data_IF_609823823116
#
_entry.id   IF_609823823116
#
_cell.length_a   1.000
_cell.length_b   1.000
_cell.length_c   1.000
_cell.angle_alpha   90.00
_cell.angle_beta   90.00
_cell.angle_gamma   90.00
#
_symmetry.space_group_name_H-M   'P 1'
#
loop_
_entity.id
_entity.type
_entity.pdbx_description
1 polymer ?
#
# COMPACT_ATOMS: atom_id res chain seq x y z
N UNK A 1 4.88 -10.24 -25.88
CA UNK A 1 4.05 -9.08 -24.45
C UNK A 1 2.61 -8.89 -24.67
N UNK A 2 1.52 -9.57 -25.25
CA UNK A 2 0.20 -9.21 -25.08
C UNK A 2 -1.06 -10.78 -24.47
N UNK A 3 0.16 -11.23 -23.28
CA UNK A 3 -0.62 -12.56 -23.23
C UNK A 3 -0.73 -12.43 -21.37
N UNK A 4 -0.86 -11.23 -20.72
CA UNK A 4 -0.71 -11.48 -19.38
C UNK A 4 -1.90 -10.80 -18.56
N UNK A 5 -2.80 -10.24 -19.39
CA UNK A 5 -4.44 -9.28 -19.20
C UNK A 5 -5.82 -10.50 -19.54
N UNK A 6 -5.72 -11.28 -20.18
CA UNK A 6 -7.04 -12.00 -20.58
C UNK A 6 -7.81 -12.57 -19.58
N UNK A 7 -7.57 -12.64 -18.10
CA UNK A 7 -7.94 -13.11 -17.18
C UNK A 7 -9.09 -12.66 -16.41
N UNK A 8 -9.20 -11.30 -16.46
CA UNK A 8 -9.65 -10.44 -15.35
C UNK A 8 -11.49 -10.57 -15.78
N UNK A 9 -12.07 -11.13 -16.50
CA UNK A 9 -12.93 -10.47 -17.48
C UNK A 9 -14.63 -10.83 -16.62
N UNK A 10 -14.44 -12.00 -15.50
CA UNK A 10 -15.31 -12.44 -15.32
C UNK A 10 -15.65 -12.23 -14.00
N UNK A 11 -14.98 -11.80 -13.05
CA UNK A 11 -15.18 -11.02 -11.68
C UNK A 11 -15.73 -9.66 -11.90
N UNK A 12 -15.26 -9.03 -12.98
CA UNK A 12 -15.93 -7.37 -13.26
C UNK A 12 -17.62 -7.31 -13.61
N UNK A 13 -18.17 -8.49 -13.78
CA UNK A 13 -19.76 -8.30 -13.95
C UNK A 13 -20.31 -8.65 -12.52
N UNK A 14 -19.91 -9.26 -11.79
CA UNK A 14 -19.82 -9.63 -10.29
C UNK A 14 -19.74 -8.41 -9.63
N UNK A 15 -19.05 -7.84 -9.33
CA UNK A 15 -18.59 -6.35 -9.11
C UNK A 15 -19.65 -5.38 -9.28
N UNK A 16 -20.01 -5.21 -10.38
CA UNK A 16 -20.33 -3.99 -10.89
C UNK A 16 -22.71 -4.09 -10.17
N UNK A 17 -22.85 -5.59 -9.72
CA UNK A 17 -24.22 -5.66 -9.33
C UNK A 17 -24.54 -5.41 -7.55
N UNK A 18 -23.02 -5.69 -7.07
CA UNK A 18 -23.00 -5.53 -5.61
C UNK A 18 -22.49 -3.90 -5.31
N UNK A 19 -22.64 -3.03 -6.10
CA UNK A 19 -22.89 -1.26 -6.03
C UNK A 19 -23.95 -0.99 -6.61
N UNK A 20 -24.99 -1.51 -6.83
CA UNK A 20 -26.34 -1.08 -7.53
C UNK A 20 -27.38 -0.95 -6.67
N UNK A 21 -26.86 -1.46 -5.27
CA UNK A 21 -28.07 -1.78 -4.32
C UNK A 21 -27.97 -2.19 -2.80
N UNK A 22 -26.68 -2.13 -2.32
CA UNK A 22 -26.50 -2.35 -1.08
C UNK A 22 -26.25 -1.14 -0.13
N UNK A 23 -27.58 -1.13 0.99
CA UNK A 23 -27.45 0.07 1.73
C UNK A 23 -26.41 0.35 2.39
N UNK A 24 -26.04 1.37 2.99
CA UNK A 24 -24.94 1.63 4.35
C UNK A 24 -24.77 0.24 5.29
N UNK A 25 -26.41 -0.24 5.72
CA UNK A 25 -26.05 -0.96 6.84
C UNK A 25 -25.75 -2.86 6.25
N UNK A 26 -26.59 -2.79 5.08
CA UNK A 26 -25.28 -3.96 4.28
C UNK A 26 -23.80 -4.24 4.30
N UNK A 27 -23.22 -3.07 3.82
CA UNK A 27 -22.16 -3.02 3.80
C UNK A 27 -20.80 -3.32 4.95
N UNK A 28 -21.91 -2.41 5.90
CA UNK A 28 -21.18 -2.67 7.58
C UNK A 28 -21.06 -4.57 7.84
N UNK A 29 -22.26 -4.79 7.33
CA UNK A 29 -23.16 -6.38 7.78
C UNK A 29 -22.22 -6.71 7.57
N UNK A 30 -21.71 -7.01 5.89
CA UNK A 30 -20.83 -7.60 5.29
C UNK A 30 -19.47 -7.46 6.00
N UNK A 31 -18.62 -6.63 6.30
CA UNK A 31 -17.38 -6.43 6.67
C UNK A 31 -17.34 -7.09 8.39
N UNK A 32 -18.48 -6.43 9.25
CA UNK A 32 -18.38 -7.25 10.40
C UNK A 32 -18.55 -8.99 10.45
N UNK A 33 -19.15 -9.46 9.53
CA UNK A 33 -19.94 -10.61 8.98
C UNK A 33 -18.23 -11.59 8.40
N UNK A 34 -17.66 -10.91 7.69
CA UNK A 34 -16.48 -11.60 7.32
C UNK A 34 -15.30 -11.79 8.34
N UNK A 35 -15.13 -10.57 9.18
CA UNK A 35 -14.41 -10.16 9.78
C UNK A 35 -14.44 -11.00 11.00
N UNK A 36 -15.80 -11.61 11.72
CA UNK A 36 -16.28 -12.58 12.56
C UNK A 36 -15.75 -13.94 12.20
N UNK A 37 -15.98 -14.11 10.72
CA UNK A 37 -16.07 -15.78 10.07
C UNK A 37 -14.24 -15.98 10.39
N UNK A 38 -13.42 -15.12 10.39
CA UNK A 38 -12.20 -15.85 10.94
C UNK A 38 -11.51 -15.19 11.80
N UNK A 39 -12.29 -14.98 12.80
CA UNK A 39 -12.37 -14.48 14.31
C UNK A 39 -11.98 -13.65 14.38
N UNK A 40 -11.84 -12.42 13.64
CA UNK A 40 -11.74 -10.77 14.00
C UNK A 40 -12.55 -10.27 14.37
N UNK A 41 -12.08 -9.78 15.77
CA UNK A 41 -13.02 -8.68 16.63
C UNK A 41 -12.75 -7.47 16.14
N UNK A 42 -13.48 -6.84 15.01
CA UNK A 42 -13.12 -5.46 14.64
C UNK A 42 -13.67 -4.12 15.92
N UNK A 43 -14.36 -4.64 16.90
CA UNK A 43 -14.60 -3.99 17.94
C UNK A 43 -13.83 -3.17 18.97
N UNK A 44 -12.33 -4.14 19.03
CA UNK A 44 -11.55 -3.79 19.21
C UNK A 44 -10.60 -2.20 19.17
N UNK A 45 -11.23 -1.77 17.66
CA UNK A 45 -10.45 -0.52 17.49
C UNK A 45 -11.60 0.89 17.61
N UNK A 46 -11.18 1.67 18.60
CA UNK A 46 -12.25 2.84 19.11
C UNK A 46 -12.08 4.02 18.13
N UNK A 47 -11.85 4.23 16.67
CA UNK A 47 -12.09 4.61 15.44
C UNK A 47 -12.78 3.74 14.27
N UNK A 48 -13.49 2.56 15.09
CA UNK A 48 -13.98 1.54 13.82
C UNK A 48 -15.13 2.54 13.55
N UNK A 49 -16.00 3.08 13.62
CA UNK A 49 -17.24 3.86 13.30
C UNK A 49 -16.82 4.71 12.33
N UNK A 50 -16.04 5.82 12.93
CA UNK A 50 -15.52 6.58 11.78
C UNK A 50 -14.76 6.09 10.39
N UNK A 51 -14.33 4.62 10.55
CA UNK A 51 -13.87 3.89 9.65
C UNK A 51 -14.60 2.98 9.04
N UNK A 52 -15.65 2.83 9.00
CA UNK A 52 -16.55 2.29 8.70
C UNK A 52 -17.73 3.43 8.01
N UNK A 53 -17.69 4.42 8.36
CA UNK A 53 -18.43 5.63 7.82
C UNK A 53 -17.55 5.90 6.47
N UNK A 54 -16.28 6.16 6.38
CA UNK A 54 -15.35 6.56 5.44
C UNK A 54 -15.40 5.18 4.27
N UNK A 55 -15.07 4.31 4.85
CA UNK A 55 -15.91 3.64 4.13
C UNK A 55 -16.86 3.24 3.33
N UNK A 56 -18.21 3.58 3.89
CA UNK A 56 -19.48 3.29 2.97
C UNK A 56 -19.40 4.43 2.21
N UNK A 57 -18.71 5.73 2.58
CA UNK A 57 -19.09 7.00 1.92
C UNK A 57 -17.78 6.95 0.42
N UNK A 58 -17.08 6.01 0.62
CA UNK A 58 -15.93 6.13 -0.45
C UNK A 58 -17.31 4.94 -1.46
N UNK A 59 -17.81 3.77 -0.82
CA UNK A 59 -18.51 3.11 -2.21
C UNK A 59 -19.71 4.22 -2.54
N UNK A 60 -20.40 4.98 -1.66
CA UNK A 60 -21.10 6.10 -1.99
C UNK A 60 -20.81 6.84 -3.34
N UNK A 61 -19.49 6.98 -2.80
CA UNK A 61 -18.82 7.70 -3.96
C UNK A 61 -18.30 7.12 -5.52
N UNK A 62 -18.37 5.96 -5.17
CA UNK A 62 -18.10 5.09 -6.45
C UNK A 62 -19.30 5.04 -8.11
N UNK A 63 -20.45 5.62 -7.19
CA UNK A 63 -21.25 5.53 -8.39
C UNK A 63 -21.27 6.72 -9.39
N UNK A 64 -20.19 7.45 -8.98
CA UNK A 64 -20.14 8.57 -9.48
C UNK A 64 -19.15 8.72 -10.62
N UNK A 65 -18.12 8.00 -9.95
CA UNK A 65 -17.13 7.63 -10.79
C UNK A 65 -16.51 6.83 -11.67
N UNK A 66 -17.69 5.19 -11.20
CA UNK A 66 -17.31 3.94 -11.49
C UNK A 66 -17.00 3.79 -13.20
N UNK A 67 -17.55 4.97 -13.76
CA UNK A 67 -17.28 4.97 -15.36
C UNK A 67 -16.19 5.44 -15.86
N UNK A 68 -15.08 6.07 -14.68
CA UNK A 68 -14.04 6.85 -14.93
C UNK A 68 -13.10 5.82 -15.48
N UNK A 69 -12.11 5.73 -16.97
CA UNK A 69 -11.10 5.33 -17.37
C UNK A 69 -9.82 5.95 -17.47
N UNK A 70 -9.09 5.55 -17.17
CA UNK A 70 -7.17 6.00 -16.99
C UNK A 70 -7.21 6.85 -18.42
N UNK A 71 -6.80 7.81 -19.18
CA UNK A 71 -6.26 8.23 -20.50
C UNK A 71 -4.99 7.69 -20.92
N UNK A 72 -4.41 7.62 -19.49
CA UNK A 72 -2.88 7.32 -19.53
C UNK A 72 -2.09 5.74 -19.77
N UNK A 73 -0.69 5.87 -20.09
CA UNK A 73 -0.17 4.59 -20.28
C UNK A 73 0.86 4.24 -19.54
N UNK A 74 0.89 5.24 -17.82
CA UNK A 74 1.73 5.17 -17.14
C UNK A 74 0.50 4.11 -15.97
N UNK A 75 1.44 3.10 -15.41
CA UNK A 75 1.26 2.28 -14.25
C UNK A 75 2.08 2.41 -13.35
N UNK A 76 1.32 3.38 -12.30
CA UNK A 76 2.10 3.81 -10.72
C UNK A 76 1.57 1.95 -9.74
N UNK A 77 3.57 2.09 -9.66
CA UNK A 77 3.07 0.48 -8.10
C UNK A 77 3.53 1.29 -7.53
N UNK A 78 3.48 2.64 -6.59
CA UNK A 78 3.97 2.91 -6.07
C UNK A 78 2.98 4.09 -5.01
N UNK A 79 1.61 3.84 -4.78
CA UNK A 79 0.57 4.93 -4.16
C UNK A 79 0.16 4.33 -3.14
N UNK A 80 0.32 5.20 -2.43
CA UNK A 80 -0.04 5.18 -1.14
C UNK A 80 -1.84 6.41 -0.71
N UNK A 81 -2.63 5.56 0.10
CA UNK A 81 -3.65 6.06 0.64
C UNK A 81 -3.75 6.49 2.10
N UNK A 82 -4.28 7.57 2.68
CA UNK A 82 -4.37 8.21 3.85
C UNK A 82 -5.87 8.61 4.37
N UNK A 83 -6.61 7.75 4.44
CA UNK A 83 -7.92 8.18 5.18
C UNK A 83 -7.69 8.99 6.47
N UNK A 84 -8.81 9.88 6.62
CA UNK A 84 -8.90 10.70 8.05
C UNK A 84 -8.61 9.72 9.30
N UNK A 85 -9.46 8.56 9.55
CA UNK A 85 -9.10 7.87 10.55
C UNK A 85 -8.05 6.77 10.77
N UNK A 86 -7.22 7.12 9.73
CA UNK A 86 -6.02 6.36 10.04
C UNK A 86 -4.45 7.36 10.07
N UNK A 87 -4.68 8.56 9.81
CA UNK A 87 -4.15 9.53 10.18
C UNK A 87 -3.64 10.34 11.51
N UNK A 88 -5.36 9.92 11.91
CA UNK A 88 -5.46 10.36 13.13
C UNK A 88 -4.95 9.22 14.18
N UNK A 89 -4.41 8.51 13.86
CA UNK A 89 -3.99 6.88 14.76
C UNK A 89 -2.48 7.17 13.99
N UNK A 90 -2.42 7.58 13.01
CA UNK A 90 -0.65 7.38 12.84
C UNK A 90 -0.24 9.09 12.07
N UNK A 91 -0.08 10.13 13.09
CA UNK A 91 -0.18 11.32 12.70
C UNK A 91 1.47 11.97 11.79
N UNK A 92 2.52 10.72 12.38
CA UNK A 92 3.26 10.71 11.71
C UNK A 92 3.76 9.58 11.10
N UNK A 93 4.74 9.93 9.75
CA UNK A 93 5.38 9.54 9.35
C UNK A 93 6.85 9.37 8.67
N UNK A 94 7.71 8.17 9.05
CA UNK A 94 9.49 8.72 8.34
C UNK A 94 9.92 9.73 9.11
N UNK A 95 9.35 10.44 9.97
CA UNK A 95 9.50 11.68 10.72
C UNK A 95 8.80 12.74 10.02
N UNK A 96 7.71 13.00 9.17
CA UNK A 96 7.03 13.94 8.74
C UNK A 96 5.79 13.65 8.51
N UNK A 97 4.34 14.78 9.12
CA UNK A 97 3.71 15.21 9.36
C UNK A 97 2.88 14.11 8.66
N UNK A 98 2.28 12.99 8.72
CA UNK A 98 1.40 12.66 7.72
C UNK A 98 0.28 12.95 6.84
N UNK A 99 -0.01 13.54 5.29
CA UNK A 99 0.01 14.55 4.84
C UNK A 99 -1.78 14.19 4.84
N UNK A 100 -2.96 15.34 4.54
CA UNK A 100 -3.90 14.84 3.46
C UNK A 100 -4.13 14.06 2.78
N UNK A 101 -5.15 13.24 2.76
CA UNK A 101 -5.81 12.67 1.27
C UNK A 101 -6.55 12.56 0.88
N UNK A 102 -7.48 12.95 -0.20
CA UNK A 102 -9.01 13.08 -0.40
C UNK A 102 -8.75 12.09 -2.01
N UNK A 103 -9.79 11.47 -2.30
CA UNK A 103 -9.67 10.44 -3.11
C UNK A 103 -9.65 11.22 -4.77
N UNK A 104 -10.75 12.35 -4.70
CA UNK A 104 -10.69 13.19 -5.42
C UNK A 104 -9.90 14.10 -6.35
N UNK A 105 -9.31 14.33 -5.82
CA UNK A 105 -7.68 15.54 -5.93
C UNK A 105 -6.92 14.52 -6.17
N UNK A 106 -6.53 13.39 -5.54
CA UNK A 106 -5.84 12.07 -6.25
C UNK A 106 -5.77 11.59 -7.40
N UNK A 107 -7.31 10.94 -7.65
CA UNK A 107 -7.99 10.80 -9.04
C UNK A 107 -6.91 12.04 -10.42
N UNK A 108 -7.86 13.72 -10.00
CA UNK A 108 -7.05 14.60 -10.78
C UNK A 108 -5.77 14.73 -10.71
N UNK A 109 -4.46 14.32 -10.59
CA UNK A 109 -3.62 14.27 -10.73
C UNK A 109 -3.61 12.95 -11.17
N UNK A 110 -3.34 12.17 -11.37
CA UNK A 110 -3.48 10.62 -12.16
C UNK A 110 -3.91 11.14 -13.41
N UNK A 111 -5.04 11.83 -13.55
CA UNK A 111 -5.33 12.03 -15.09
C UNK A 111 -3.66 13.62 -15.32
N UNK A 112 -3.52 13.92 -14.56
CA UNK A 112 -2.92 15.32 -14.73
C UNK A 112 -1.44 14.77 -15.30
N UNK A 113 -1.07 13.99 -14.74
CA UNK A 113 0.15 13.04 -15.07
C UNK A 113 0.26 12.23 -15.86
N UNK A 114 -0.70 12.02 -16.18
CA UNK A 114 -0.85 10.37 -17.47
C UNK A 114 -0.88 9.46 -16.81
N UNK A 115 -1.32 8.92 -16.03
CA UNK A 115 -1.66 8.09 -15.04
C UNK A 115 -2.77 6.90 -15.34
N UNK A 116 -2.52 6.23 -16.29
CA UNK A 116 -4.25 5.00 -16.32
C UNK A 116 -3.93 4.59 -15.07
N UNK A 117 -3.37 3.89 -14.38
CA UNK A 117 -3.54 3.16 -13.56
C UNK A 117 -2.72 3.42 -12.64
N UNK A 118 -3.05 2.93 -10.95
CA UNK A 118 -2.54 3.09 -9.89
C UNK A 118 -2.79 1.61 -8.72
N UNK A 119 -1.71 0.94 -8.25
CA UNK A 119 -1.61 -0.52 -7.22
C UNK A 119 -1.52 0.61 -6.09
N UNK A 120 -2.51 0.79 -4.79
CA UNK A 120 -2.50 1.41 -3.46
C UNK A 120 -2.27 0.96 -2.96
N UNK A 121 -1.78 1.01 -1.48
CA UNK A 121 -1.86 0.47 -0.31
C UNK A 121 -1.94 1.60 0.69
N UNK A 122 -1.54 1.25 2.55
CA UNK A 122 -1.43 1.78 3.01
C UNK A 122 -0.03 2.28 3.14
N UNK A 123 0.78 3.43 3.43
CA UNK A 123 2.46 3.58 3.65
C UNK A 123 2.50 2.53 4.79
N UNK A 124 4.28 2.64 5.55
CA UNK A 124 4.64 2.36 6.83
C UNK A 124 3.58 3.19 7.88
N UNK A 125 3.70 2.61 8.91
CA UNK A 125 3.76 1.12 9.49
C UNK A 125 3.01 0.06 9.54
N UNK A 126 1.98 0.51 8.32
CA UNK A 126 1.21 -0.45 7.96
C UNK A 126 -0.10 -0.77 9.24
N UNK A 127 0.13 -2.11 9.58
CA UNK A 127 -0.93 -2.48 10.76
C UNK A 127 -0.36 -2.34 12.09
N UNK A 128 0.89 -2.35 11.99
CA UNK A 128 2.02 -2.32 12.67
C UNK A 128 1.92 -0.96 13.79
N UNK A 129 0.98 -0.30 13.61
CA UNK A 129 0.72 1.50 14.42
C UNK A 129 0.58 0.40 15.71
N UNK A 130 0.23 -0.07 16.39
CA UNK A 130 -0.18 -1.18 17.48
C UNK A 130 1.23 -2.22 17.95
N UNK A 131 2.11 -1.70 17.67
CA UNK A 131 3.41 -2.75 18.11
C UNK A 131 3.33 -4.06 19.23
N UNK A 132 3.46 -4.91 19.36
CA UNK A 132 2.79 -5.81 20.33
C UNK A 132 2.11 -6.04 20.32
N UNK A 133 0.57 -5.22 19.92
CA UNK A 133 -0.82 -5.93 20.29
C UNK A 133 -1.69 -6.57 18.77
N UNK A 134 -0.91 -7.54 18.96
CA UNK A 134 -1.79 -8.83 17.91
C UNK A 134 -3.36 -8.66 17.91
N UNK A 135 -3.95 -8.47 18.82
CA UNK A 135 -5.74 -8.12 18.37
C UNK A 135 -5.46 -6.75 17.32
N UNK A 136 -5.34 -5.80 18.07
CA UNK A 136 -5.21 -4.77 16.84
C UNK A 136 -4.62 -4.65 15.87
N UNK A 137 -3.32 -5.06 15.66
CA UNK A 137 -3.01 -5.26 14.43
C UNK A 137 -3.30 -6.27 13.62
N UNK A 138 -4.44 -7.34 13.92
CA UNK A 138 -5.21 -8.27 13.25
C UNK A 138 -6.36 -7.37 12.57
N UNK A 139 -7.01 -6.53 14.02
CA UNK A 139 -8.41 -5.66 13.43
C UNK A 139 -8.03 -4.91 12.46
N UNK A 140 -7.12 -4.14 12.53
CA UNK A 140 -6.26 -3.13 11.51
C UNK A 140 -5.91 -3.43 10.37
N UNK A 141 -5.74 -4.88 9.93
CA UNK A 141 -5.23 -5.05 8.66
C UNK A 141 -6.40 -5.66 7.99
N UNK A 142 -7.26 -5.99 8.52
CA UNK A 142 -8.38 -6.05 8.15
C UNK A 142 -9.67 -5.00 7.10
N UNK A 143 -9.37 -4.07 8.62
CA UNK A 143 -9.66 -2.52 7.98
C UNK A 143 -9.50 -1.68 7.08
N UNK A 144 -8.40 -2.39 6.96
CA UNK A 144 -7.35 -1.22 5.81
C UNK A 144 -7.55 -2.29 4.76
N UNK A 145 -7.26 -3.58 4.80
CA UNK A 145 -7.76 -4.11 3.61
C UNK A 145 -9.50 -3.92 2.52
N UNK A 146 -10.37 -3.87 3.29
CA UNK A 146 -11.63 -3.51 3.50
C UNK A 146 -11.52 -2.30 2.85
N UNK A 147 -11.23 -0.94 3.52
CA UNK A 147 -10.98 0.38 2.90
C UNK A 147 -10.49 0.26 1.25
N UNK A 148 -9.09 -0.40 1.19
CA UNK A 148 -8.78 -0.17 0.25
C UNK A 148 -9.59 -1.39 -1.42
N UNK A 149 -10.02 -2.34 -1.01
CA UNK A 149 -11.19 -2.84 -1.47
C UNK A 149 -12.39 -1.84 -1.99
N UNK A 150 -13.05 -0.94 -1.39
CA UNK A 150 -13.76 -0.06 -1.13
C UNK A 150 -13.26 1.00 -2.33
N UNK A 151 -12.27 1.67 -2.13
CA UNK A 151 -11.76 2.52 -3.20
C UNK A 151 -11.38 1.73 -4.16
N UNK A 152 -10.60 0.88 -4.43
CA UNK A 152 -10.75 -0.15 -6.03
C UNK A 152 -12.01 -0.36 -6.68
N UNK A 153 -13.33 -0.80 -5.93
CA UNK A 153 -14.67 -0.77 -6.59
C UNK A 153 -15.22 0.40 -6.50
N UNK A 154 -14.42 1.46 -6.39
CA UNK A 154 -14.73 2.92 -6.45
C UNK A 154 -14.56 3.33 -8.33
N UNK A 155 -13.64 3.12 -8.32
CA UNK A 155 -12.90 3.17 -9.69
C UNK A 155 -12.02 1.93 -10.18
N UNK A 156 -12.84 0.92 -10.52
CA UNK A 156 -12.39 -0.20 -10.87
C UNK A 156 -11.64 -0.90 -12.00
N UNK A 157 -11.53 0.29 -13.46
CA UNK A 157 -10.61 0.19 -14.03
C UNK A 157 -9.28 0.95 -14.25
N UNK A 158 -9.02 1.77 -13.21
CA UNK A 158 -7.92 2.74 -12.33
C UNK A 158 -7.25 1.92 -11.43
N UNK A 159 -7.83 1.56 -10.38
CA UNK A 159 -7.62 1.50 -9.07
C UNK A 159 -7.54 -0.03 -8.78
N UNK A 160 -5.94 -0.81 -8.35
CA UNK A 160 -5.80 -2.05 -7.42
C UNK A 160 -5.33 -1.88 -5.91
N UNK A 161 -5.30 -2.96 -5.65
CA UNK A 161 -4.68 -2.68 -4.58
C UNK A 161 -2.93 -3.89 -3.96
N UNK A 162 -2.34 -3.64 -3.07
CA UNK A 162 -1.78 -4.11 -2.24
C UNK A 162 -2.16 -4.62 -1.00
N UNK A 163 -2.46 -5.88 -0.11
CA UNK A 163 -2.79 -6.26 0.69
C UNK A 163 -1.85 -6.08 1.75
N UNK A 164 -2.91 -5.50 3.29
CA UNK A 164 -1.66 -5.43 4.28
C UNK A 164 -1.95 -6.75 5.27
N UNK A 165 -0.88 -7.23 6.23
CA UNK A 165 -1.18 -8.55 6.80
C UNK A 165 -0.57 -8.26 8.27
N UNK A 166 -1.42 -8.82 8.89
CA UNK A 166 -0.87 -8.53 10.31
C UNK A 166 0.26 -9.34 10.51
N UNK A 167 1.71 -9.16 10.13
CA UNK A 167 3.01 -9.55 11.05
C UNK A 167 3.54 -8.84 11.53
N UNK A 168 3.91 -9.56 12.81
CA UNK A 168 4.80 -10.99 12.61
C UNK A 168 4.01 -12.12 13.01
N UNK A 169 2.23 -11.70 13.10
CA UNK A 169 1.38 -12.80 13.48
C UNK A 169 1.28 -14.21 12.44
N UNK A 170 2.05 -14.56 11.85
CA UNK A 170 2.27 -15.45 10.98
C UNK A 170 0.55 -16.27 10.41
N UNK A 171 0.32 -16.86 11.26
CA UNK A 171 -1.40 -17.71 11.39
C UNK A 171 -2.13 -16.96 10.82
N UNK A 172 -2.00 -15.60 11.18
CA UNK A 172 -3.49 -14.77 11.46
C UNK A 172 -3.07 -13.71 9.55
N UNK A 173 -1.64 -14.11 9.46
CA UNK A 173 -1.25 -12.97 8.27
C UNK A 173 -1.89 -13.91 7.12
N UNK A 174 -1.39 -15.28 7.44
CA UNK A 174 -1.86 -16.24 6.34
C UNK A 174 -3.80 -15.86 6.33
N UNK A 175 -4.55 -16.16 7.38
CA UNK A 175 -6.28 -15.91 6.80
C UNK A 175 -6.24 -14.95 6.48
N UNK A 176 -5.97 -14.17 6.73
CA UNK A 176 -5.76 -12.50 6.11
C UNK A 176 -5.41 -12.70 4.64
N UNK A 177 -4.25 -13.30 4.51
CA UNK A 177 -3.62 -12.80 2.95
C UNK A 177 -4.71 -14.22 1.82
N UNK A 178 -5.30 -14.61 2.58
CA UNK A 178 -6.37 -15.23 1.31
C UNK A 178 -7.63 -14.77 1.87
N UNK A 179 -8.13 -14.35 2.70
CA UNK A 179 -9.04 -13.22 2.35
C UNK A 179 -8.85 -11.86 1.49
N UNK A 180 -7.88 -11.18 1.75
CA UNK A 180 -7.69 -10.07 0.72
C UNK A 180 -7.48 -10.78 -1.07
N UNK A 181 -7.09 -11.84 -1.78
CA UNK A 181 -6.71 -12.36 -2.58
C UNK A 181 -8.14 -12.69 -2.77
N UNK A 182 -8.62 -13.96 -2.15
CA UNK A 182 -9.84 -14.42 -3.29
C UNK A 182 -11.17 -13.79 -2.53
N UNK A 183 -11.50 -13.52 -1.77
CA UNK A 183 -12.44 -12.48 -1.29
C UNK A 183 -12.47 -10.71 -1.79
N UNK A 184 -11.49 -9.80 -1.34
CA UNK A 184 -11.14 -8.56 -2.05
C UNK A 184 -10.66 -8.23 -3.60
N UNK A 185 -9.90 -9.44 -3.85
CA UNK A 185 -9.25 -9.18 -5.04
C UNK A 185 -7.64 -8.40 -5.27
N UNK A 186 -7.45 -8.93 -3.99
CA UNK A 186 -6.03 -7.94 -3.95
C UNK A 186 -4.51 -8.74 -4.98
N UNK A 187 -4.10 -7.47 -5.66
CA UNK A 187 -3.18 -7.78 -6.91
C UNK A 187 -1.67 -8.55 -5.92
N UNK A 188 -1.69 -8.50 -5.10
CA UNK A 188 0.07 -8.47 -4.29
C UNK A 188 -0.38 -8.10 -2.65
N UNK A 189 0.71 -8.11 -1.93
CA UNK A 189 1.23 -7.86 -0.55
C UNK A 189 1.79 -6.67 -0.12
N UNK A 190 1.68 -5.97 0.00
CA UNK A 190 2.35 -5.08 1.05
C UNK A 190 3.36 -5.13 2.23
N UNK A 191 4.30 -5.53 1.70
CA UNK A 191 5.49 -6.05 2.92
C UNK A 191 5.89 -4.62 3.49
N UNK A 192 6.13 -4.44 5.09
CA UNK A 192 7.37 -3.33 5.49
C UNK A 192 8.61 -4.00 5.48
N UNK A 193 9.45 -3.19 5.39
CA UNK A 193 11.16 -3.96 5.28
C UNK A 193 11.85 -4.48 6.74
N UNK A 194 10.69 -4.01 7.75
CA UNK A 194 10.28 -5.22 8.92
C UNK A 194 9.50 -5.14 9.78
N UNK A 195 9.17 -5.90 10.77
CA UNK A 195 7.90 -6.49 11.58
C UNK A 195 8.13 -6.41 12.85
N UNK A 196 8.28 -5.71 13.76
CA UNK A 196 8.42 -5.52 15.20
C UNK A 196 9.93 -5.87 15.12
N UNK A 197 11.03 -5.28 14.59
CA UNK A 197 12.18 -7.02 14.49
C UNK A 197 12.63 -7.69 14.04
N UNK A 198 11.77 -7.79 13.33
CA UNK A 198 11.65 -9.01 12.58
C UNK A 198 11.51 -8.67 10.93
N UNK A 199 12.83 -8.93 10.67
CA UNK A 199 13.40 -8.55 8.78
C UNK A 199 13.10 -9.64 7.71
N UNK A 200 12.07 -9.47 6.94
CA UNK A 200 11.95 -10.63 5.94
C UNK A 200 12.73 -11.71 5.91
N UNK A 201 13.81 -11.51 5.78
CA UNK A 201 14.75 -13.05 6.21
C UNK A 201 14.72 -13.53 7.46
N UNK A 202 13.75 -12.83 8.40
CA UNK A 202 13.75 -14.13 9.40
C UNK A 202 13.13 -14.95 9.46
N UNK A 203 13.33 -16.12 10.19
CA UNK A 203 13.32 -17.48 10.21
C UNK A 203 11.42 -17.51 10.72
N UNK A 204 11.14 -16.56 11.53
CA UNK A 204 9.48 -16.12 12.27
C UNK A 204 8.45 -15.79 10.96
N UNK A 205 9.31 -15.22 10.36
CA UNK A 205 8.33 -14.82 8.93
C UNK A 205 8.07 -16.27 7.69
N UNK A 206 9.04 -17.18 7.86
CA UNK A 206 9.04 -18.30 7.07
C UNK A 206 7.99 -19.43 6.31
N UNK A 207 6.77 -19.15 7.42
CA UNK A 207 5.32 -19.74 7.61
C UNK A 207 4.72 -19.18 6.69
N UNK A 208 4.94 -17.69 6.75
CA UNK A 208 3.65 -17.00 5.82
C UNK A 208 4.68 -16.57 4.75
N UNK A 209 5.76 -16.50 4.54
CA UNK A 209 6.77 -16.68 3.03
C UNK A 209 6.01 -18.06 2.11
N UNK A 210 6.31 -19.22 2.87
CA UNK A 210 5.63 -20.46 2.35
C UNK A 210 4.62 -20.43 1.83
N UNK A 211 3.36 -20.21 2.86
CA UNK A 211 2.09 -20.07 2.55
C UNK A 211 1.96 -19.26 1.13
N UNK A 212 2.34 -18.03 1.24
CA UNK A 212 2.36 -17.22 -0.22
C UNK A 212 2.59 -17.64 -1.64
N UNK A 213 3.69 -18.30 -1.08
CA UNK A 213 4.52 -19.01 -1.74
C UNK A 213 3.47 -20.35 -2.86
N UNK A 214 3.28 -21.06 -1.92
CA UNK A 214 2.00 -22.01 -2.02
C UNK A 214 0.59 -21.72 -2.95
N UNK A 215 0.32 -20.80 -2.90
CA UNK A 215 -0.87 -20.24 -3.54
C UNK A 215 -0.63 -20.41 -5.07
N UNK A 216 -1.94 -20.81 -5.38
CA UNK A 216 -2.79 -21.14 -7.01
C UNK A 216 -1.64 -20.21 -7.96
N UNK A 217 -2.00 -19.48 -7.82
CA UNK A 217 -1.10 -17.91 -8.29
C UNK A 217 -0.06 -17.40 -7.51
N UNK A 218 1.07 -17.10 -8.81
CA UNK A 218 2.47 -16.31 -8.00
C UNK A 218 1.86 -14.92 -7.52
N UNK A 219 2.24 -14.76 -6.46
CA UNK A 219 1.61 -13.52 -5.54
C UNK A 219 2.92 -12.33 -5.47
N UNK A 220 2.59 -11.09 -6.26
CA UNK A 220 3.65 -10.05 -5.87
C UNK A 220 4.13 -9.82 -4.38
N UNK A 221 4.97 -9.32 -3.86
CA UNK A 221 5.34 -8.90 -2.73
C UNK A 221 5.93 -7.42 -2.85
N UNK A 222 5.44 -6.62 -2.88
CA UNK A 222 6.01 -5.60 -2.74
C UNK A 222 6.74 -4.87 -1.29
N UNK A 223 7.64 -4.73 -1.29
CA UNK A 223 8.40 -4.38 0.08
C UNK A 223 8.85 -2.95 0.36
N UNK A 224 8.35 -2.14 1.24
CA UNK A 224 8.28 -0.82 1.46
C UNK A 224 9.27 -0.42 2.72
N UNK A 225 9.98 0.42 2.23
CA UNK A 225 10.75 1.09 3.64
C UNK A 225 10.17 1.07 4.73
N UNK A 226 10.44 0.79 5.74
CA UNK A 226 9.84 1.63 7.54
C UNK A 226 11.17 1.87 8.51
N UNK A 227 10.67 2.55 9.77
CA UNK A 227 11.81 3.04 10.56
C UNK A 227 12.30 1.48 10.98
N UNK A 228 14.07 1.90 10.99
CA UNK A 228 15.17 0.69 10.74
C UNK A 228 14.92 0.69 12.84
N UNK A 229 14.74 -0.63 13.23
CA UNK A 229 15.01 -1.19 14.36
C UNK A 229 15.83 -1.56 14.95
N UNK A 230 17.01 -2.34 13.97
CA UNK A 230 18.07 -2.60 14.22
C UNK A 230 18.65 -1.69 15.20
N UNK A 231 19.41 -1.73 16.32
CA UNK A 231 20.53 -1.64 17.41
C UNK A 231 21.92 -1.30 16.46
N UNK A 232 22.03 -2.11 15.76
CA UNK A 232 23.99 -2.91 15.31
C UNK A 232 24.19 -1.16 15.36
N UNK A 233 24.28 -0.32 15.55
CA UNK A 233 25.42 0.62 15.06
C UNK A 233 26.76 0.39 15.35
N UNK A 234 27.69 0.67 14.24
CA UNK A 234 27.44 1.55 13.67
C UNK A 234 27.05 2.00 12.10
N UNK A 235 26.33 0.68 11.67
CA UNK A 235 25.87 0.54 10.43
C UNK A 235 24.51 1.63 9.41
N UNK A 236 23.63 1.63 10.69
CA UNK A 236 22.21 2.37 9.81
C UNK A 236 22.01 3.90 10.70
N UNK A 237 23.04 4.69 9.65
CA UNK A 237 21.78 6.25 9.96
C UNK A 237 20.59 6.39 10.32
N UNK A 238 19.95 7.14 10.90
CA UNK A 238 18.51 7.46 10.98
C UNK A 238 18.23 7.96 10.11
N UNK A 239 16.59 7.22 9.32
CA UNK A 239 16.28 8.50 8.23
C UNK A 239 15.81 9.77 8.49
N UNK A 240 16.32 10.11 8.44
CA UNK A 240 15.94 11.56 8.29
C UNK A 240 17.01 11.99 6.67
N UNK A 241 16.69 12.68 5.80
CA UNK A 241 17.24 12.76 4.37
C UNK A 241 18.62 13.72 5.00
N UNK A 242 18.09 14.30 5.94
CA UNK A 242 19.25 15.45 6.78
C UNK A 242 20.39 14.76 7.21
N UNK A 243 20.13 13.70 8.11
CA UNK A 243 21.11 12.82 8.85
C UNK A 243 21.73 11.98 7.60
N UNK A 244 21.35 10.89 6.93
CA UNK A 244 22.19 10.78 5.57
C UNK A 244 22.76 11.35 4.85
N UNK A 245 21.92 12.22 4.55
CA UNK A 245 23.09 13.69 3.91
C UNK A 245 24.30 14.38 4.23
N UNK A 246 24.28 14.24 5.66
CA UNK A 246 25.44 14.84 6.89
C UNK A 246 26.21 13.29 7.05
N UNK A 247 25.88 12.35 6.99
CA UNK A 247 26.85 11.49 7.59
C UNK A 247 27.55 11.00 5.93
N UNK A 248 27.33 10.90 4.99
CA UNK A 248 27.56 10.79 3.69
C UNK A 248 28.52 12.38 3.40
N UNK A 249 28.20 13.41 3.87
CA UNK A 249 28.85 14.76 3.69
C UNK A 249 29.97 14.60 4.58
N UNK A 250 30.08 14.00 5.60
CA UNK A 250 31.23 13.94 6.37
C UNK A 250 31.73 12.46 6.77
N UNK A 251 31.64 11.60 5.93
CA UNK A 251 32.09 10.61 6.00
C UNK A 251 33.83 10.26 5.23
N UNK A 252 34.37 10.16 5.66
CA UNK A 252 36.09 10.18 5.51
C UNK A 252 36.28 8.81 4.41
N UNK A 253 35.35 7.95 4.23
CA UNK A 253 35.36 6.93 3.35
C UNK A 253 35.10 7.09 1.80
N UNK A 254 34.76 8.76 1.72
CA UNK A 254 34.17 8.61 0.56
C UNK A 254 35.20 10.18 -0.12
N UNK A 255 35.67 9.97 -1.42
CA UNK A 255 36.78 11.17 -1.64
C UNK A 255 35.04 12.25 -1.65
N UNK A 256 35.65 13.70 -1.82
CA UNK A 256 35.33 14.84 -2.13
C UNK A 256 34.23 14.66 -3.85
N UNK A 257 35.00 13.97 -4.75
CA UNK A 257 34.45 13.59 -6.10
C UNK A 257 33.22 12.52 -5.61
N UNK A 258 33.85 11.19 -4.86
CA UNK A 258 32.44 10.46 -4.86
C UNK A 258 31.34 10.91 -3.98
N UNK A 259 31.14 11.56 -3.12
CA UNK A 259 30.38 12.40 -2.75
C UNK A 259 29.56 13.30 -3.69
N UNK A 260 30.20 14.23 -4.46
CA UNK A 260 29.75 15.34 -5.46
C UNK A 260 29.08 14.09 -6.90
N UNK A 261 29.92 13.09 -7.12
CA UNK A 261 29.00 11.91 -8.08
C UNK A 261 28.02 11.11 -7.36
N UNK A 262 27.94 11.16 -5.84
CA UNK A 262 26.57 10.41 -5.54
C UNK A 262 25.19 10.93 -5.67
N UNK A 263 25.10 12.34 -5.79
CA UNK A 263 24.11 12.83 -6.03
C UNK A 263 24.02 14.27 -7.39
N UNK A 264 24.81 14.32 -8.41
CA UNK A 264 24.99 14.45 -9.62
C UNK A 264 24.49 13.11 -10.76
N UNK A 265 25.00 12.39 -10.76
CA UNK A 265 25.04 11.38 -11.75
C UNK A 265 23.92 9.79 -11.49
N UNK A 266 23.46 10.21 -10.10
CA UNK A 266 22.18 9.40 -10.06
C UNK A 266 21.02 9.82 -11.46
N UNK A 267 21.15 11.06 -10.97
CA UNK A 267 19.43 12.02 -11.28
C UNK A 267 20.15 12.01 -13.22
N UNK A 268 21.34 12.03 -13.56
CA UNK A 268 21.67 12.15 -14.91
C UNK A 268 21.64 10.72 -15.47
N UNK A 269 21.87 9.76 -14.56
CA UNK A 269 22.03 8.53 -15.35
C UNK A 269 20.67 7.91 -15.52
N UNK A 270 19.71 7.97 -14.28
CA UNK A 270 18.22 8.08 -14.43
C UNK A 270 17.48 8.76 -15.57
N UNK A 271 17.51 9.89 -15.67
CA UNK A 271 16.70 10.88 -16.31
C UNK A 271 17.47 11.49 -17.50
N UNK A 272 18.69 10.96 -18.12
CA UNK A 272 19.78 11.39 -18.86
C UNK A 272 20.05 12.71 -18.88
N UNK A 273 21.11 12.79 -19.38
CA UNK A 273 21.78 14.50 -19.54
C UNK A 273 20.72 15.40 -19.91
N UNK A 274 20.33 16.54 -19.38
CA UNK A 274 19.56 17.45 -19.19
C UNK A 274 19.96 18.58 -20.61
N UNK A 275 20.48 17.84 -21.94
CA UNK A 275 21.01 18.98 -22.90
C UNK A 275 19.48 19.74 -23.45
N UNK A 276 19.96 20.88 -22.75
CA UNK A 276 19.20 22.18 -22.98
C UNK A 276 19.57 22.82 -24.62
N UNK A 277 18.54 21.85 -25.65
CA UNK A 277 18.64 22.42 -27.00
C UNK A 277 18.81 20.83 -28.42
N UNK A 278 17.54 20.49 -28.75
CA UNK A 278 18.16 19.81 -29.92
C UNK A 278 17.58 18.77 -30.25
N UNK A 279 16.50 18.34 -30.26
CA UNK A 279 15.09 17.50 -31.14
C UNK A 279 15.16 15.70 -31.04
N UNK A 280 14.65 14.69 -31.69
CA UNK A 280 13.84 13.90 -30.57
C UNK A 280 14.62 12.36 -31.33
N UNK A 281 14.89 11.82 -29.81
CA UNK A 281 15.03 10.19 -30.37
C UNK A 281 14.16 9.68 -29.68
N UNK A 282 13.27 8.70 -30.36
CA UNK A 282 12.90 7.14 -29.52
C UNK A 282 14.11 6.96 -29.44
N UNK A 283 13.59 5.44 -28.16
CA UNK A 283 13.46 4.18 -28.35
C UNK A 283 12.83 3.66 -26.88
#
# INVERSE_FOLDING_TARGET
MKAFFKGFGLTSLFALSVVKGNSSSSIIHSILQNARADNIDLTVLPFLNDSLDSIVETYANANNTSKRQGNGTIIDTHAHVVPDWYRAIQPTTGGNPTPSWDLTNWLSFLDTEGIGRAIFSFSAPSANVFPTNKTLTIALARLMNEHLHAISLAVPNQLQFYAHVPLPYADEAIVEAKYAVEKLGAVGFFLTSNFEDNYLGNEALRPFLAALDGMEKRQIVYVHPTTPVMKDFPYAPSFTQAGSLAAIQGSDLLSGDDKTKLFTTNAEGLFGETSAGGGPRRR
#
